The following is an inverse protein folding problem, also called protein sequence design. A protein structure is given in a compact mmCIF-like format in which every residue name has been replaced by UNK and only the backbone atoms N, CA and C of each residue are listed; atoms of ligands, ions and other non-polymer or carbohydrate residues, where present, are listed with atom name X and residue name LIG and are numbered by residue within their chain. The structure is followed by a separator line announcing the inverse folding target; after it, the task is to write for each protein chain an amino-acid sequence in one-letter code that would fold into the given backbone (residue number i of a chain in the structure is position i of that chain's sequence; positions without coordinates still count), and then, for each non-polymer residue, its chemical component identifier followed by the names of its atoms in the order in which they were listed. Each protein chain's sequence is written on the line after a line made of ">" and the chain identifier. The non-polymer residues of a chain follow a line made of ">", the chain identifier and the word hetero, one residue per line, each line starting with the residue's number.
data_IF_576516254190
#
_entry.id   IF_576516254190
#
_cell.length_a   1.000
_cell.length_b   1.000
_cell.length_c   1.000
_cell.angle_alpha   90.00
_cell.angle_beta   90.00
_cell.angle_gamma   90.00
#
_symmetry.space_group_name_H-M   'P 1'
#
loop_
_entity.id
_entity.type
_entity.pdbx_description
1 polymer ?
#
# COMPACT_ATOMS: atom_id res chain seq x y z
N UNK A 1 8.24 17.24 -25.50
CA UNK A 1 7.52 16.47 -24.99
C UNK A 1 6.58 16.75 -24.02
N UNK A 2 4.99 15.85 -23.77
CA UNK A 2 4.25 16.53 -22.63
C UNK A 2 3.57 17.86 -23.63
N UNK A 3 3.95 18.54 -24.81
CA UNK A 3 2.53 19.45 -25.31
C UNK A 3 0.60 19.18 -25.81
N UNK A 4 0.59 17.83 -25.83
CA UNK A 4 -0.64 17.69 -26.08
C UNK A 4 -1.32 16.53 -24.58
N UNK A 5 -0.15 17.34 -23.29
CA UNK A 5 -0.84 16.73 -21.63
C UNK A 5 -1.68 17.78 -21.07
N UNK A 6 -2.96 17.60 -21.05
CA UNK A 6 -3.49 18.39 -20.45
C UNK A 6 -3.65 18.12 -19.02
N UNK A 7 -2.31 18.84 -18.03
CA UNK A 7 -2.35 18.50 -16.63
C UNK A 7 -3.58 18.37 -15.93
N UNK A 8 -4.51 19.05 -15.59
CA UNK A 8 -5.61 19.33 -14.88
C UNK A 8 -6.84 18.14 -15.17
N UNK A 9 -6.76 17.79 -16.40
CA UNK A 9 -7.41 16.37 -16.81
C UNK A 9 -6.61 14.67 -16.62
N UNK A 10 -5.15 15.32 -16.39
CA UNK A 10 -4.57 14.24 -16.01
C UNK A 10 -4.61 14.09 -14.51
N UNK A 11 -4.28 15.12 -13.79
CA UNK A 11 -4.35 14.59 -12.11
C UNK A 11 -6.22 13.99 -12.07
N UNK A 12 -7.17 14.38 -12.70
CA UNK A 12 -8.30 14.48 -12.45
C UNK A 12 -8.40 12.73 -12.98
N UNK A 13 -8.18 12.08 -13.45
CA UNK A 13 -7.84 10.55 -14.12
C UNK A 13 -8.34 10.83 -15.14
N UNK A 14 -8.89 11.57 -16.24
CA UNK A 14 -9.95 11.90 -16.83
C UNK A 14 -8.86 11.09 -18.21
N UNK A 15 -7.65 11.38 -18.35
CA UNK A 15 -7.01 10.79 -19.66
C UNK A 15 -6.60 9.14 -19.57
N UNK A 16 -7.38 8.56 -20.28
CA UNK A 16 -7.33 6.83 -20.24
C UNK A 16 -5.73 6.46 -20.42
N UNK A 17 -5.30 5.69 -19.57
CA UNK A 17 -3.99 5.35 -19.45
C UNK A 17 -3.80 4.36 -20.60
N UNK A 18 -2.95 3.74 -21.07
CA UNK A 18 -2.12 3.74 -22.78
C UNK A 18 -1.88 1.99 -22.61
N UNK A 19 -1.91 1.71 -21.76
CA UNK A 19 -1.73 0.22 -21.04
C UNK A 19 -2.89 -0.03 -19.48
N UNK A 20 -3.78 -0.61 -20.24
CA UNK A 20 -4.51 -1.33 -18.76
C UNK A 20 -4.43 -2.73 -18.41
N UNK A 21 -3.42 -3.53 -17.15
CA UNK A 21 -3.25 -4.59 -16.68
C UNK A 21 -4.44 -5.38 -16.62
N UNK A 22 -4.23 -6.49 -17.00
CA UNK A 22 -5.18 -7.46 -16.53
C UNK A 22 -5.43 -7.86 -15.53
N UNK A 23 -6.70 -7.96 -14.70
CA UNK A 23 -7.21 -7.69 -13.43
C UNK A 23 -8.54 -8.28 -13.10
N UNK A 24 -8.74 -9.97 -12.88
CA UNK A 24 -10.58 -10.38 -12.80
C UNK A 24 -11.03 -9.66 -12.04
N UNK A 25 -11.07 -9.77 -10.76
CA UNK A 25 -11.28 -9.50 -9.72
C UNK A 25 -11.14 -7.91 -8.66
N UNK A 26 -11.35 -7.84 -7.42
CA UNK A 26 -11.14 -6.92 -6.53
C UNK A 26 -9.73 -7.46 -5.75
N UNK A 27 -9.64 -8.38 -5.85
CA UNK A 27 -9.05 -9.75 -4.58
C UNK A 27 -7.71 -10.65 -5.91
N UNK A 28 -8.15 -9.95 -7.15
CA UNK A 28 -6.81 -10.41 -8.13
C UNK A 28 -5.57 -10.41 -7.98
N UNK A 29 -4.47 -11.43 -7.48
CA UNK A 29 -2.95 -11.60 -7.26
C UNK A 29 -2.23 -11.54 -8.11
N UNK A 30 -2.92 -11.76 -9.59
CA UNK A 30 -2.21 -12.05 -10.35
C UNK A 30 -0.60 -11.25 -11.57
N UNK A 31 -0.90 -10.01 -10.68
CA UNK A 31 0.53 -9.79 -11.05
C UNK A 31 1.38 -8.97 -10.10
N UNK A 32 1.67 -9.82 -9.01
CA UNK A 32 2.49 -10.11 -7.68
C UNK A 32 3.41 -10.84 -8.44
N UNK A 33 4.33 -11.26 -7.79
CA UNK A 33 5.67 -12.56 -8.21
C UNK A 33 5.50 -13.37 -7.33
N UNK A 34 5.27 -14.43 -8.31
CA UNK A 34 4.61 -15.91 -7.33
C UNK A 34 5.93 -16.32 -6.25
N UNK A 35 7.24 -15.39 -6.11
CA UNK A 35 7.83 -16.05 -5.06
C UNK A 35 7.33 -16.05 -3.74
N UNK A 36 6.85 -14.59 -3.72
CA UNK A 36 5.89 -14.45 -2.60
C UNK A 36 4.40 -14.80 -1.94
N UNK A 37 3.85 -14.93 -3.24
CA UNK A 37 2.58 -15.39 -3.39
C UNK A 37 2.27 -17.16 -3.20
N UNK A 38 3.67 -17.93 -2.98
CA UNK A 38 3.76 -19.50 -2.40
C UNK A 38 4.24 -19.15 -1.11
N UNK A 39 4.70 -18.16 -0.51
CA UNK A 39 4.92 -17.81 0.60
C UNK A 39 3.49 -18.21 1.45
N UNK A 40 3.12 -18.99 2.78
CA UNK A 40 2.42 -18.87 2.96
C UNK A 40 2.36 -17.24 4.33
N UNK A 41 1.54 -16.31 4.37
CA UNK A 41 1.78 -15.54 5.85
C UNK A 41 2.05 -15.41 6.54
N UNK A 42 3.06 -15.01 7.64
CA UNK A 42 3.61 -15.54 8.28
C UNK A 42 3.91 -14.30 9.21
N UNK A 43 4.06 -13.69 10.17
CA UNK A 43 4.87 -12.96 11.61
C UNK A 43 6.37 -13.82 12.00
N UNK A 44 7.03 -12.75 11.34
CA UNK A 44 8.45 -13.45 12.11
C UNK A 44 8.52 -13.08 13.25
N UNK A 45 9.44 -13.89 14.10
CA UNK A 45 9.70 -13.93 15.65
C UNK A 45 10.72 -12.37 15.60
N UNK A 46 10.40 -11.57 16.67
CA UNK A 46 11.21 -10.47 16.93
C UNK A 46 12.23 -10.96 18.45
N UNK A 47 13.41 -10.07 18.46
CA UNK A 47 14.43 -10.24 19.02
C UNK A 47 13.95 -9.17 20.70
N UNK A 48 13.67 -9.89 21.42
CA UNK A 48 12.85 -9.95 22.43
C UNK A 48 14.28 -8.59 23.42
N UNK A 49 15.29 -9.20 23.88
CA UNK A 49 16.60 -8.27 24.30
C UNK A 49 16.63 -7.02 23.59
N UNK A 50 16.42 -6.87 22.02
CA UNK A 50 16.76 -5.73 21.39
C UNK A 50 15.43 -4.75 21.72
N UNK A 51 14.33 -5.28 21.57
CA UNK A 51 13.01 -4.65 22.26
C UNK A 51 12.99 -4.12 23.27
N UNK A 52 13.29 -4.54 24.18
CA UNK A 52 13.55 -4.54 25.85
C UNK A 52 14.49 -3.09 25.97
N UNK A 53 15.29 -3.18 25.56
CA UNK A 53 16.80 -2.14 25.61
C UNK A 53 16.21 -0.54 24.33
N UNK A 54 15.27 -1.11 24.22
CA UNK A 54 15.07 0.08 22.66
C UNK A 54 14.46 1.34 23.69
N UNK A 55 14.44 2.28 23.48
CA UNK A 55 13.20 3.94 23.91
C UNK A 55 12.26 3.80 22.86
N UNK A 56 11.32 3.01 23.99
CA UNK A 56 9.80 3.10 24.08
C UNK A 56 9.25 4.69 23.21
N UNK A 57 9.88 5.68 23.22
CA UNK A 57 9.45 6.32 22.39
C UNK A 57 9.97 7.03 21.39
N UNK A 58 10.53 5.64 20.65
CA UNK A 58 11.20 6.10 19.37
C UNK A 58 9.92 6.16 18.26
N UNK A 59 8.99 5.50 18.38
CA UNK A 59 7.92 5.53 17.25
C UNK A 59 6.76 6.34 18.19
N UNK A 60 6.92 7.46 18.88
CA UNK A 60 6.23 7.97 19.52
C UNK A 60 5.14 8.94 18.29
N UNK A 61 3.81 8.99 18.27
CA UNK A 61 3.49 9.52 17.03
C UNK A 61 3.37 8.83 15.79
N UNK A 62 3.54 7.35 15.80
CA UNK A 62 3.52 6.52 14.61
C UNK A 62 1.75 6.09 14.02
N UNK A 63 1.16 6.14 15.00
CA UNK A 63 0.03 5.89 14.56
C UNK A 63 -0.95 7.41 13.89
N UNK A 64 -1.33 6.50 13.42
CA UNK A 64 -2.50 8.02 12.42
C UNK A 64 -3.64 6.80 11.78
N UNK A 65 -4.59 7.54 11.84
CA UNK A 65 -6.30 7.32 11.01
C UNK A 65 -6.52 8.54 9.94
N UNK A 66 -6.93 7.73 9.26
CA UNK A 66 -7.29 8.55 8.36
C UNK A 66 -8.70 8.37 8.40
N UNK A 67 -9.58 9.88 8.41
CA UNK A 67 -11.05 9.91 8.60
C UNK A 67 -12.13 9.21 8.08
N UNK A 68 -11.44 8.75 6.49
CA UNK A 68 -12.45 7.99 5.99
C UNK A 68 -12.34 6.40 6.34
N UNK A 69 -11.54 6.33 7.01
CA UNK A 69 -11.15 4.87 8.07
C UNK A 69 -11.82 4.80 9.25
N UNK A 70 -11.99 5.90 10.16
CA UNK A 70 -12.82 6.11 10.99
C UNK A 70 -14.25 5.34 10.44
N UNK A 71 -14.89 5.83 10.11
CA UNK A 71 -16.46 4.91 9.48
C UNK A 71 -16.61 4.07 9.37
N UNK A 72 -15.10 2.95 8.93
CA UNK A 72 -15.38 1.85 8.11
C UNK A 72 -15.00 0.84 9.49
N UNK A 73 -14.24 1.35 10.38
CA UNK A 73 -13.98 0.38 11.74
C UNK A 73 -14.98 1.14 13.14
N UNK A 74 -15.79 1.94 13.37
CA UNK A 74 -16.46 1.98 14.09
C UNK A 74 -18.02 1.74 13.87
#
# INVERSE_FOLDING_TARGET
>A
MFREINWEELERKKIDPPFRPKVKSPYDCSNFDKEFLNEKPRLSFADRALINSMDQNMFRNFSFVNPGMEGLIS
#
